data_IF_772774725268
#
_entry.id   IF_772774725268
#
_cell.length_a   1.000
_cell.length_b   1.000
_cell.length_c   1.000
_cell.angle_alpha   90.00
_cell.angle_beta   90.00
_cell.angle_gamma   90.00
#
_symmetry.space_group_name_H-M   'P 1'
#
loop_
_entity.id
_entity.type
_entity.pdbx_description
1 polymer ?
#
# COMPACT_ATOMS: atom_id res chain seq x y z
N UNK A 1 -20.41 -11.46 -6.21
CA UNK A 1 -20.08 -9.85 -5.50
C UNK A 1 -18.98 -10.54 -4.87
N UNK A 2 -17.43 -9.57 -4.96
CA UNK A 2 -16.25 -9.99 -3.56
C UNK A 2 -16.72 -9.59 -2.91
N UNK A 3 -16.82 -10.54 -1.93
CA UNK A 3 -17.58 -10.43 -0.71
C UNK A 3 -16.41 -9.05 0.10
N UNK A 4 -17.30 -8.11 0.96
CA UNK A 4 -16.93 -7.28 1.06
C UNK A 4 -15.97 -7.60 2.74
N UNK A 5 -14.62 -7.51 2.61
CA UNK A 5 -13.55 -8.00 3.48
C UNK A 5 -14.37 -7.91 5.19
N UNK A 6 -14.31 -8.70 6.18
CA UNK A 6 -14.33 -8.23 7.58
C UNK A 6 -13.83 -7.14 8.04
N UNK A 7 -14.29 -6.25 9.34
CA UNK A 7 -13.70 -5.13 9.27
C UNK A 7 -13.69 -5.21 10.90
N UNK A 8 -12.89 -4.22 11.73
CA UNK A 8 -12.63 -4.50 12.67
C UNK A 8 -12.38 -2.94 13.16
N UNK A 9 -12.79 -2.66 14.62
CA UNK A 9 -11.75 -0.75 15.10
C UNK A 9 -10.77 -1.42 15.14
N UNK A 10 -9.71 0.08 14.56
CA UNK A 10 -8.32 -0.07 15.04
C UNK A 10 -8.35 1.52 15.56
N UNK A 11 -8.31 1.99 17.02
CA UNK A 11 -7.87 3.64 17.09
C UNK A 11 -9.39 4.53 16.72
N UNK A 12 -10.51 3.73 16.36
CA UNK A 12 -11.54 4.21 16.41
C UNK A 12 -12.01 4.22 14.63
N UNK A 13 -10.97 4.12 13.82
CA UNK A 13 -11.60 3.93 12.51
C UNK A 13 -11.66 2.22 12.18
N UNK A 14 -12.71 2.22 11.18
CA UNK A 14 -13.32 0.75 10.91
C UNK A 14 -12.36 0.48 9.49
N UNK A 15 -11.42 -0.43 9.61
CA UNK A 15 -10.11 -1.29 8.53
C UNK A 15 -10.45 -2.08 8.46
N UNK A 16 -10.23 -2.80 7.04
CA UNK A 16 -10.29 -4.63 6.75
C UNK A 16 -9.59 -5.06 7.69
N UNK A 17 -10.03 -6.22 7.98
CA UNK A 17 -9.47 -7.57 8.93
C UNK A 17 -9.26 -8.86 7.87
N UNK A 18 -8.14 -8.43 7.30
CA UNK A 18 -7.56 -10.16 6.52
C UNK A 18 -6.73 -10.23 6.89
N UNK A 19 -6.46 -11.62 6.99
CA UNK A 19 -5.53 -12.20 7.20
C UNK A 19 -3.57 -11.86 6.65
N UNK A 20 -4.02 -11.41 5.43
CA UNK A 20 -2.96 -10.52 4.94
C UNK A 20 -2.52 -9.13 5.36
N UNK A 21 -3.72 -8.22 5.52
CA UNK A 21 -3.05 -7.29 6.59
C UNK A 21 -2.74 -7.29 7.69
N UNK A 22 -3.18 -8.45 8.58
CA UNK A 22 -2.32 -9.28 9.66
C UNK A 22 -1.05 -9.44 9.91
N UNK A 23 -0.84 -10.12 8.69
CA UNK A 23 0.76 -10.67 8.36
C UNK A 23 1.61 -8.82 7.81
N UNK A 24 0.88 -8.19 7.39
CA UNK A 24 1.23 -6.88 7.10
C UNK A 24 2.01 -5.82 8.18
N UNK A 25 1.05 -5.93 9.29
CA UNK A 25 1.49 -5.33 10.44
C UNK A 25 2.70 -5.73 11.06
N UNK A 26 2.16 -7.14 11.44
CA UNK A 26 3.32 -8.09 11.97
C UNK A 26 4.58 -7.93 11.34
N UNK A 27 4.28 -8.07 10.24
CA UNK A 27 5.90 -7.84 9.71
C UNK A 27 6.62 -5.86 9.36
N UNK A 28 5.56 -5.03 9.12
CA UNK A 28 6.42 -3.78 9.66
C UNK A 28 6.61 -3.49 11.03
N UNK A 29 5.80 -4.39 11.90
CA UNK A 29 6.58 -4.32 13.50
C UNK A 29 7.89 -4.98 13.80
N UNK A 30 7.87 -6.07 12.79
CA UNK A 30 9.34 -6.71 13.23
C UNK A 30 10.48 -5.62 12.61
N UNK A 31 10.54 -4.98 11.45
CA UNK A 31 11.51 -4.23 10.36
C UNK A 31 11.70 -3.20 10.95
N UNK A 32 10.52 -2.09 11.28
CA UNK A 32 10.69 -0.96 11.61
C UNK A 32 10.55 -0.85 13.21
N UNK A 33 11.34 0.47 13.14
CA UNK A 33 11.98 0.69 14.70
C UNK A 33 10.15 1.83 14.78
N UNK A 34 9.65 1.87 16.55
CA UNK A 34 8.80 2.59 17.03
C UNK A 34 7.97 3.72 16.03
N UNK A 35 8.63 4.15 15.66
CA UNK A 35 8.43 5.70 14.99
C UNK A 35 7.73 5.62 13.90
N UNK A 36 8.67 4.82 12.83
CA UNK A 36 8.30 4.52 11.69
C UNK A 36 7.11 3.37 11.34
N UNK A 37 6.93 2.40 12.29
CA UNK A 37 5.69 1.45 12.93
C UNK A 37 4.92 2.35 12.70
N UNK A 38 4.71 3.33 14.48
CA UNK A 38 3.36 4.41 14.35
C UNK A 38 3.26 5.06 13.04
N UNK A 39 4.20 5.57 12.22
CA UNK A 39 3.82 5.96 11.39
C UNK A 39 2.98 5.94 10.17
N UNK A 40 3.33 4.54 9.43
CA UNK A 40 2.60 3.46 9.20
C UNK A 40 1.48 3.44 8.99
N UNK A 41 1.13 3.01 10.49
CA UNK A 41 -0.04 2.54 10.79
C UNK A 41 -0.49 3.99 10.78
N UNK A 42 -0.45 5.00 11.35
CA UNK A 42 -0.91 6.33 11.04
C UNK A 42 -1.75 6.19 9.78
N UNK A 43 -0.62 6.10 9.09
CA UNK A 43 -1.06 6.53 7.33
C UNK A 43 -1.85 5.53 7.09
N UNK A 44 -1.66 4.29 6.91
CA UNK A 44 -3.10 3.49 6.74
C UNK A 44 -4.25 4.07 7.71
N UNK A 45 -4.38 3.95 8.69
CA UNK A 45 -5.51 4.51 9.28
C UNK A 45 -6.56 5.89 8.65
N UNK A 46 -5.57 7.42 8.39
CA UNK A 46 -6.03 8.26 7.48
C UNK A 46 -6.47 8.22 6.18
N UNK A 47 -5.32 7.09 5.37
CA UNK A 47 -5.76 6.82 4.21
C UNK A 47 -6.83 6.32 4.17
N UNK A 48 -7.59 5.23 4.86
CA UNK A 48 -8.68 4.36 4.87
C UNK A 48 -9.83 5.08 5.44
N UNK A 49 -10.18 6.05 6.47
CA UNK A 49 -11.09 7.01 6.75
C UNK A 49 -11.18 7.84 5.81
N UNK A 50 -10.20 8.64 5.40
CA UNK A 50 -10.43 9.89 3.64
C UNK A 50 -10.95 8.94 2.62
N UNK A 51 -10.52 7.93 2.48
CA UNK A 51 -11.05 6.98 1.21
C UNK A 51 -12.46 6.72 1.11
N UNK A 52 -12.84 6.66 2.79
CA UNK A 52 -14.23 6.06 2.73
C UNK A 52 -15.10 6.77 2.94
N UNK A 53 -14.51 8.38 2.98
CA UNK A 53 -15.96 9.63 3.27
C UNK A 53 -15.87 10.29 1.38
N UNK A 54 -14.90 9.42 0.52
CA UNK A 54 -14.84 9.69 -1.09
C UNK A 54 -15.77 8.88 -2.26
N UNK A 55 -16.58 9.08 -2.25
CA UNK A 55 -17.23 7.85 -3.28
C UNK A 55 -16.60 7.07 -3.97
N UNK A 56 -15.95 8.38 -4.89
CA UNK A 56 -15.02 7.46 -6.25
C UNK A 56 -13.82 6.52 -5.73
N UNK A 57 -13.47 6.70 -4.30
CA UNK A 57 -12.06 5.66 -3.34
C UNK A 57 -13.38 4.27 -2.52
N UNK A 58 -14.48 4.95 -2.63
CA UNK A 58 -15.38 3.44 -2.23
C UNK A 58 -15.10 1.86 -2.52
N UNK A 59 -14.90 1.98 -3.94
CA UNK A 59 -14.77 0.92 -4.76
C UNK A 59 -13.22 0.61 -4.91
N UNK A 60 -12.10 0.98 -4.39
CA UNK A 60 -10.96 0.89 -4.24
C UNK A 60 -10.91 -0.75 -3.64
N UNK A 61 -9.47 -1.65 -3.96
CA UNK A 61 -8.79 -2.48 -3.31
C UNK A 61 -8.41 -2.17 -2.24
N UNK A 62 -9.33 -2.40 -1.98
CA UNK A 62 -8.77 -2.00 0.28
C UNK A 62 -8.17 -3.02 0.73
N UNK A 63 -7.56 -4.06 0.33
CA UNK A 63 -6.09 -4.75 0.89
C UNK A 63 -5.08 -3.89 -0.43
N UNK A 64 -4.72 -3.90 -1.06
CA UNK A 64 -3.90 -3.21 -1.55
C UNK A 64 -3.27 -2.02 -0.90
N UNK A 65 -4.52 -1.55 -0.57
CA UNK A 65 -4.54 0.06 -0.20
C UNK A 65 -3.36 0.13 1.21
N UNK A 66 -4.16 -0.83 2.36
CA UNK A 66 -3.94 -1.35 3.36
C UNK A 66 -2.08 -1.76 3.20
N UNK A 67 -2.10 -2.82 2.17
CA UNK A 67 -0.34 -3.13 2.41
C UNK A 67 0.33 -2.10 1.82
N UNK A 68 0.06 -1.58 0.78
CA UNK A 68 1.19 -0.41 0.26
C UNK A 68 1.46 0.57 1.56
N UNK A 69 -0.03 1.05 1.88
CA UNK A 69 0.19 2.24 2.99
C UNK A 69 1.06 1.39 4.33
N UNK A 70 0.77 0.25 4.92
CA UNK A 70 1.74 -0.42 5.99
C UNK A 70 3.11 -0.04 5.70
N UNK A 71 3.59 -0.77 4.01
CA UNK A 71 4.82 -1.27 3.81
C UNK A 71 5.71 0.18 3.12
N UNK A 72 5.01 1.10 3.05
CA UNK A 72 5.70 2.00 1.75
C UNK A 72 7.14 3.02 2.56
N UNK A 73 7.10 2.66 3.87
CA UNK A 73 9.02 3.01 4.25
C UNK A 73 9.75 1.92 4.62
N UNK A 74 9.51 0.73 4.27
CA UNK A 74 10.04 -0.70 3.97
C UNK A 74 11.57 -0.33 3.76
N UNK A 75 12.07 0.85 2.75
CA UNK A 75 13.44 1.03 2.46
C UNK A 75 14.08 1.49 3.73
N UNK A 76 13.45 2.15 4.93
CA UNK A 76 13.88 2.87 6.19
C UNK A 76 13.90 1.81 7.61
N UNK A 77 13.92 0.89 6.75
CA UNK A 77 14.16 -0.70 8.28
C UNK A 77 15.31 -0.70 8.75
N UNK A 78 15.28 -0.84 9.77
CA UNK A 78 16.63 -1.00 10.88
C UNK A 78 17.74 -2.66 10.44
N UNK A 79 16.88 -3.66 10.01
CA UNK A 79 17.51 -4.69 9.89
C UNK A 79 18.31 -4.70 8.27
N UNK A 80 18.30 -3.80 7.56
CA UNK A 80 19.35 -3.51 6.55
C UNK A 80 18.85 -4.81 5.25
N UNK A 81 18.31 -5.75 5.54
CA UNK A 81 17.73 -6.68 4.56
C UNK A 81 16.61 -6.66 2.91
N UNK A 82 16.29 -5.17 3.63
CA UNK A 82 15.80 -4.30 2.35
C UNK A 82 15.96 -3.58 1.70
N UNK A 83 17.50 -3.00 2.10
CA UNK A 83 18.21 -1.56 1.84
C UNK A 83 19.53 -2.23 1.37
N UNK A 84 18.93 -1.60 0.05
CA UNK A 84 20.74 -1.53 -0.85
C UNK A 84 21.30 -0.45 -0.88
N UNK A 85 22.50 -0.46 -1.38
CA UNK A 85 23.73 0.45 -1.27
C UNK A 85 23.23 1.51 -2.51
N UNK A 86 22.81 0.84 -3.47
CA UNK A 86 22.84 2.06 -4.68
C UNK A 86 21.51 2.10 -5.27
N UNK A 87 20.02 1.80 -4.67
CA UNK A 87 19.06 2.26 -4.96
C UNK A 87 18.54 3.22 -4.26
N UNK A 88 17.58 4.02 -4.51
CA UNK A 88 16.62 4.81 -3.61
C UNK A 88 15.89 4.39 -2.55
N UNK A 89 15.62 4.41 -1.84
CA UNK A 89 14.47 3.56 -0.65
C UNK A 89 13.51 3.67 -0.84
N UNK A 90 12.54 4.47 -2.06
CA UNK A 90 11.75 4.16 -2.11
C UNK A 90 11.76 2.77 -2.95
N UNK A 91 12.39 2.61 -3.90
CA UNK A 91 12.52 1.43 -4.96
C UNK A 91 12.88 0.17 -4.37
N UNK A 92 13.72 -0.07 -3.03
CA UNK A 92 13.97 -0.87 -1.87
C UNK A 92 12.51 -0.96 -1.40
N UNK A 93 11.23 -0.19 -0.84
CA UNK A 93 10.11 -0.41 -0.38
C UNK A 93 9.34 -0.99 -0.86
N UNK A 94 9.50 -0.46 -2.62
CA UNK A 94 8.35 -1.13 -3.52
C UNK A 94 8.68 -2.48 -4.02
N UNK A 95 10.21 -3.14 -3.79
CA UNK A 95 10.35 -4.58 -3.79
C UNK A 95 10.07 -5.45 -2.47
N UNK A 96 10.65 -4.88 -1.49
CA UNK A 96 9.87 -5.46 -0.23
C UNK A 96 8.38 -5.70 -0.02
N UNK A 97 8.25 -4.40 -0.78
CA UNK A 97 6.36 -4.79 -0.57
C UNK A 97 5.98 -6.39 -1.34
N UNK A 98 6.61 -5.69 -2.72
CA UNK A 98 6.36 -7.13 -3.99
C UNK A 98 6.55 -8.39 -3.29
N UNK A 99 7.94 -8.65 -2.48
CA UNK A 99 8.56 -9.50 -2.41
C UNK A 99 7.44 -10.09 -1.05
N UNK A 100 7.03 -9.71 -0.33
CA UNK A 100 6.04 -9.77 1.12
C UNK A 100 4.63 -10.46 0.26
N UNK A 101 4.21 -9.35 -0.87
CA UNK A 101 3.27 -10.18 -1.38
C UNK A 101 3.17 -11.71 -2.34
N UNK A 102 3.95 -11.65 -2.87
CA UNK A 102 4.71 -12.48 -3.47
C UNK A 102 4.76 -13.79 -2.21
N UNK A 103 5.12 -13.56 -1.14
CA UNK A 103 5.54 -14.47 -0.02
C UNK A 103 4.09 -15.62 0.32
N UNK A 104 3.57 -13.83 1.18
CA UNK A 104 2.46 -13.99 2.00
C UNK A 104 1.17 -13.96 1.18
N UNK A 105 0.80 -13.53 -0.03
CA UNK A 105 -0.43 -13.42 -0.27
C UNK A 105 -0.96 -14.59 -0.91
N UNK A 106 -2.28 -14.77 -0.96
CA UNK A 106 -2.99 -15.91 -1.68
C UNK A 106 -2.98 -16.22 -2.90
N UNK A 107 -2.47 -17.60 -3.56
CA UNK A 107 -1.99 -18.00 -4.46
C UNK A 107 -3.21 -17.50 -5.75
N UNK A 108 -3.36 -16.98 -6.51
CA UNK A 108 -4.00 -16.69 -7.79
C UNK A 108 -5.02 -15.55 -7.27
N UNK A 109 -4.74 -14.84 -5.98
CA UNK A 109 -5.65 -13.55 -5.65
C UNK A 109 -4.28 -12.53 -6.56
N UNK A 110 -3.27 -12.33 -5.92
CA UNK A 110 -2.25 -11.28 -6.30
C UNK A 110 -1.33 -11.87 -7.67
N UNK A 111 -2.33 -11.31 -9.02
CA UNK A 111 -1.87 -11.45 -10.18
C UNK A 111 -0.71 -10.53 -10.28
N UNK A 112 0.00 -10.53 -11.68
CA UNK A 112 0.96 -10.18 -12.01
C UNK A 112 0.64 -8.40 -12.07
N UNK A 113 -0.53 -8.07 -12.28
CA UNK A 113 -0.86 -6.66 -12.36
C UNK A 113 -0.78 -6.03 -11.11
N UNK A 114 -1.53 -6.68 -10.36
CA UNK A 114 -1.95 -6.04 -8.75
C UNK A 114 -0.97 -6.21 -7.77
N UNK A 115 0.13 -6.80 -8.17
CA UNK A 115 1.20 -6.61 -7.25
C UNK A 115 2.47 -5.78 -8.66
N UNK A 116 2.12 -5.19 -9.12
CA UNK A 116 2.91 -4.27 -10.41
C UNK A 116 1.94 -2.72 -9.55
N UNK A 117 0.88 -3.09 -9.23
CA UNK A 117 0.29 -1.97 -8.66
C UNK A 117 0.61 -1.79 -7.25
N UNK A 118 1.24 -2.35 -6.43
CA UNK A 118 1.30 -2.16 -5.39
C UNK A 118 2.92 -1.88 -5.45
N UNK A 119 3.57 -2.29 -6.24
CA UNK A 119 4.97 -1.74 -6.00
C UNK A 119 5.03 -0.36 -6.93
N UNK A 120 4.33 0.02 -7.83
CA UNK A 120 4.19 1.41 -8.23
C UNK A 120 3.90 2.39 -6.95
N UNK A 121 2.52 2.15 -6.22
CA UNK A 121 1.75 2.92 -5.39
C UNK A 121 3.15 2.80 -4.32
N UNK A 122 4.05 2.17 -3.79
CA UNK A 122 4.86 2.39 -2.78
C UNK A 122 6.06 3.04 -3.67
N UNK A 123 6.64 2.73 -4.50
CA UNK A 123 7.62 3.42 -5.25
C UNK A 123 7.09 5.16 -5.71
N UNK A 124 5.95 5.79 -5.92
CA UNK A 124 5.33 6.65 -6.27
C UNK A 124 4.59 7.50 -4.58
N UNK A 125 5.06 7.19 -3.40
CA UNK A 125 4.39 7.58 -2.19
C UNK A 125 4.88 8.62 -2.09
N UNK A 126 6.50 8.86 -2.35
CA UNK A 126 7.20 10.17 -2.00
C UNK A 126 7.26 11.11 -3.16
N UNK A 127 6.74 10.80 -3.94
CA UNK A 127 6.92 11.40 -5.39
C UNK A 127 5.96 12.58 -5.42
N UNK A 128 4.43 12.32 -4.31
CA UNK A 128 3.51 13.63 -4.45
C UNK A 128 3.93 14.84 -3.67
N UNK A 129 5.49 15.06 -3.42
CA UNK A 129 5.60 16.20 -2.67
C UNK A 129 6.70 16.88 -3.11
N UNK A 130 7.36 15.96 -4.09
CA UNK A 130 8.92 16.88 -4.25
C UNK A 130 8.46 17.56 -6.12
N UNK A 131 7.65 17.00 -6.94
CA UNK A 131 7.29 17.89 -8.16
C UNK A 131 6.90 18.90 -8.45
N UNK A 132 7.27 20.36 -8.08
CA UNK A 132 7.12 21.72 -8.66
C UNK A 132 7.06 21.64 -10.43
N UNK A 133 5.68 21.71 -11.36
CA UNK A 133 5.81 21.85 -12.48
C UNK A 133 5.58 20.99 -13.35
N UNK A 134 4.10 21.23 -13.78
CA UNK A 134 3.39 20.87 -15.00
C UNK A 134 2.94 19.35 -15.22
N UNK A 135 1.38 19.18 -15.05
CA UNK A 135 0.42 18.12 -14.85
C UNK A 135 0.51 17.09 -13.79
N UNK A 136 -0.17 18.10 -12.54
CA UNK A 136 -1.58 17.79 -11.90
C UNK A 136 -1.80 16.35 -11.96
N UNK A 137 -1.94 15.66 -11.04
CA UNK A 137 -1.97 14.17 -10.61
C UNK A 137 -1.98 12.57 -11.00
N UNK A 138 -1.61 12.24 -10.54
CA UNK A 138 -1.11 10.73 -10.33
C UNK A 138 -1.61 9.83 -9.45
N UNK A 139 -2.69 10.02 -8.99
CA UNK A 139 -3.69 9.28 -8.27
C UNK A 139 -4.94 9.07 -9.52
N UNK A 140 -4.72 9.56 -10.65
CA UNK A 140 -5.68 9.69 -11.54
C UNK A 140 -5.73 8.56 -12.77
N UNK A 141 -4.09 7.68 -12.97
CA UNK A 141 -4.00 6.99 -13.84
C UNK A 141 -4.34 5.44 -13.64
N UNK A 142 -4.25 5.27 -12.29
CA UNK A 142 -4.69 4.26 -11.44
C UNK A 142 -6.42 3.49 -11.86
N UNK A 143 -7.26 4.71 -11.81
CA UNK A 143 -8.88 4.37 -11.85
C UNK A 143 -9.29 4.19 -13.43
N UNK A 144 -8.53 4.47 -14.20
CA UNK A 144 -9.50 5.09 -15.83
C UNK A 144 -9.00 3.53 -16.18
N UNK A 145 -8.12 2.94 -16.11
CA UNK A 145 -7.67 1.84 -16.56
C UNK A 145 -9.14 0.70 -17.12
N UNK A 146 -10.17 0.78 -15.87
CA UNK A 146 -11.27 -0.14 -16.23
C UNK A 146 -12.24 -0.02 -16.87
N UNK A 147 -12.47 1.31 -17.25
CA UNK A 147 -13.55 2.06 -18.19
C UNK A 147 -13.29 2.24 -19.40
N UNK A 148 -11.97 1.60 -19.94
CA UNK A 148 -11.82 2.10 -21.54
C UNK A 148 -11.16 0.72 -22.23
N UNK A 149 -11.94 -0.65 -23.05
CA UNK A 149 -11.75 -1.66 -23.57
C UNK A 149 -12.61 -2.25 -23.88
N UNK A 150 -13.93 -1.61 -23.76
CA UNK A 150 -15.41 -2.56 -24.35
C UNK A 150 -15.97 -1.58 -25.55
N UNK A 151 -15.37 -1.40 -26.34
CA UNK A 151 -15.67 -1.15 -27.63
C UNK A 151 -14.58 -1.32 -28.52
#
# INVERSE_FOLDING_TARGET
MPSTPPTKLLAGVPVPDTPLINKALAFARAHCDDFTYNHVVRSWLFGTYISDQIPDFKSRDVELHAITALLHDMGWTISGDTVSKDKRFEVDGAEATRAFLIREGEKGDWDARRLQLAWDSVLLTWRAIALKGRHFWMSWRLLKINHQLDD
#
